data_IF_814760525336
#
_entry.id   IF_814760525336
#
_cell.length_a   1.000
_cell.length_b   1.000
_cell.length_c   1.000
_cell.angle_alpha   90.00
_cell.angle_beta   90.00
_cell.angle_gamma   90.00
#
_symmetry.space_group_name_H-M   'P 1'
#
loop_
_entity.id
_entity.type
_entity.pdbx_description
1 polymer ?
#
# COMPACT_ATOMS: atom_id res chain seq x y z
N UNK A 1 3.22 5.06 -11.83
CA UNK A 1 4.54 5.64 -11.47
C UNK A 1 4.99 5.29 -9.62
N UNK A 2 4.69 4.38 -9.43
CA UNK A 2 5.40 4.35 -7.87
C UNK A 2 6.46 4.14 -7.45
N UNK A 3 7.30 3.13 -8.26
CA UNK A 3 8.75 3.29 -8.30
C UNK A 3 9.89 4.32 -8.73
N UNK A 4 8.82 5.22 -9.55
CA UNK A 4 9.86 6.46 -9.68
C UNK A 4 10.03 7.42 -8.52
N UNK A 5 8.40 7.35 -7.24
CA UNK A 5 8.76 8.30 -6.26
C UNK A 5 9.25 7.34 -4.98
N UNK A 6 9.31 6.25 -5.17
CA UNK A 6 10.52 5.47 -4.14
C UNK A 6 11.39 5.58 -3.94
N UNK A 7 12.28 5.79 -5.73
CA UNK A 7 13.36 6.09 -5.95
C UNK A 7 13.63 7.60 -5.37
N UNK A 8 13.27 8.47 -5.62
CA UNK A 8 12.99 10.17 -4.79
C UNK A 8 12.82 10.44 -3.90
N UNK A 9 12.97 8.91 -3.08
CA UNK A 9 12.71 9.67 -1.61
C UNK A 9 13.84 10.19 -0.89
N UNK A 10 14.16 11.20 0.38
CA UNK A 10 15.16 11.67 0.12
C UNK A 10 16.47 10.44 0.81
N UNK A 11 16.11 10.02 1.32
CA UNK A 11 16.97 8.65 2.18
C UNK A 11 17.54 7.91 1.39
N UNK A 12 16.48 7.32 0.01
CA UNK A 12 17.33 6.36 -0.58
C UNK A 12 18.46 6.82 -1.31
N UNK A 13 19.46 6.17 -0.95
CA UNK A 13 20.72 6.27 -2.02
C UNK A 13 21.38 4.69 -2.28
N UNK A 14 21.10 3.63 -1.80
CA UNK A 14 21.37 2.43 -2.21
C UNK A 14 19.93 1.41 -2.47
N UNK A 15 20.00 0.86 -3.44
CA UNK A 15 18.80 0.41 -4.33
C UNK A 15 19.31 -1.38 -3.91
N UNK A 16 18.75 -2.08 -3.83
CA UNK A 16 19.07 -3.40 -3.89
C UNK A 16 17.44 -4.56 -4.29
N UNK A 17 17.53 -5.22 -5.27
CA UNK A 17 16.80 -5.99 -6.13
C UNK A 17 16.81 -7.09 -6.64
N UNK A 18 16.00 -8.64 -6.62
CA UNK A 18 16.57 -9.80 -7.13
C UNK A 18 15.68 -9.23 -8.40
N UNK A 19 15.86 -10.14 -9.38
CA UNK A 19 14.73 -9.82 -10.79
C UNK A 19 15.79 -8.82 -11.86
N UNK A 20 17.33 -8.84 -11.92
CA UNK A 20 17.15 -7.34 -12.90
C UNK A 20 16.99 -7.70 -14.63
N UNK A 21 16.60 -8.63 -15.28
CA UNK A 21 15.80 -9.37 -16.37
C UNK A 21 16.68 -8.39 -17.16
N UNK A 22 15.41 -7.37 -17.90
CA UNK A 22 15.69 -6.72 -18.90
C UNK A 22 16.46 -5.21 -18.49
N UNK A 23 15.90 -5.29 -17.67
CA UNK A 23 17.12 -4.08 -16.61
C UNK A 23 15.50 -3.04 -16.67
N UNK A 24 14.65 -3.18 -16.95
CA UNK A 24 13.49 -1.94 -16.44
C UNK A 24 13.61 -1.20 -15.17
N UNK A 25 13.06 -2.07 -14.10
CA UNK A 25 13.42 -1.25 -13.30
C UNK A 25 14.82 -0.90 -12.73
N UNK A 26 15.76 -1.15 -12.98
CA UNK A 26 17.34 -0.94 -12.87
C UNK A 26 17.55 0.86 -13.62
N UNK A 27 16.40 0.82 -15.03
CA UNK A 27 16.44 2.11 -15.56
C UNK A 27 16.02 2.95 -14.81
N UNK A 28 14.82 2.53 -14.22
CA UNK A 28 13.77 3.40 -13.69
C UNK A 28 14.53 3.92 -12.04
N UNK A 29 15.34 3.33 -11.64
CA UNK A 29 16.14 3.42 -10.58
C UNK A 29 17.11 4.84 -10.79
N UNK A 30 18.06 4.37 -11.76
CA UNK A 30 19.19 4.99 -12.21
C UNK A 30 18.79 6.51 -12.43
N UNK A 31 17.61 6.62 -13.75
CA UNK A 31 17.09 7.98 -14.34
C UNK A 31 16.51 8.77 -13.22
N UNK A 32 15.59 8.45 -12.09
CA UNK A 32 14.40 8.97 -11.25
C UNK A 32 15.38 9.23 -10.05
N UNK A 33 16.75 9.15 -9.56
CA UNK A 33 17.61 9.68 -8.57
C UNK A 33 18.76 9.27 -9.32
N UNK A 34 19.39 10.56 -8.82
CA UNK A 34 20.85 10.62 -9.75
C UNK A 34 22.03 9.87 -9.03
N UNK A 35 21.96 10.28 -7.85
CA UNK A 35 22.72 9.96 -6.51
C UNK A 35 22.64 8.01 -6.32
N UNK A 36 21.98 7.25 -6.67
CA UNK A 36 21.25 5.73 -6.39
C UNK A 36 22.49 5.19 -6.97
N UNK A 37 22.92 4.29 -5.93
CA UNK A 37 23.87 3.23 -6.35
C UNK A 37 22.64 1.74 -6.60
N UNK A 38 23.00 0.79 -7.56
CA UNK A 38 21.60 0.38 -8.02
C UNK A 38 22.60 -1.58 -7.58
N UNK A 39 22.16 -2.55 -6.65
CA UNK A 39 22.65 -3.73 -6.63
C UNK A 39 21.60 -4.78 -7.01
N UNK A 40 21.76 -5.57 -8.37
CA UNK A 40 20.39 -6.25 -9.13
C UNK A 40 21.26 -7.84 -9.12
N UNK A 41 20.51 -8.67 -8.90
CA UNK A 41 20.77 -9.98 -8.72
C UNK A 41 19.98 -10.98 -9.48
N UNK A 42 20.34 -11.43 -10.33
CA UNK A 42 19.66 -12.24 -11.69
C UNK A 42 20.49 -13.71 -11.44
N UNK A 43 19.87 -14.80 -12.29
CA UNK A 43 20.09 -15.87 -12.70
C UNK A 43 20.72 -15.30 -13.72
N UNK A 44 20.61 -14.44 -15.39
CA UNK A 44 21.29 -14.24 -16.17
C UNK A 44 21.19 -15.42 -17.50
N UNK A 45 19.97 -16.26 -17.05
CA UNK A 45 19.44 -17.14 -17.69
C UNK A 45 18.98 -16.31 -19.23
N UNK A 46 18.12 -15.27 -19.31
CA UNK A 46 18.53 -14.50 -20.61
C UNK A 46 19.59 -13.94 -21.26
N UNK A 47 19.61 -13.82 -22.67
CA UNK A 47 21.00 -13.25 -23.23
C UNK A 47 21.03 -11.89 -23.35
N UNK A 48 19.74 -11.56 -23.21
CA UNK A 48 19.59 -10.11 -23.22
C UNK A 48 19.91 -9.54 -22.19
N UNK A 49 19.91 -9.84 -20.73
CA UNK A 49 20.29 -9.65 -19.62
C UNK A 49 21.19 -8.72 -19.27
N UNK A 50 22.51 -9.81 -20.13
CA UNK A 50 24.30 -9.21 -19.98
C UNK A 50 24.15 -7.80 -20.68
N UNK A 51 23.82 -8.10 -21.98
CA UNK A 51 24.04 -7.01 -22.73
C UNK A 51 23.01 -5.90 -22.18
N UNK A 52 22.06 -5.60 -21.62
CA UNK A 52 20.87 -4.51 -21.28
C UNK A 52 21.97 -3.95 -19.87
N UNK A 53 22.22 -4.78 -19.17
CA UNK A 53 23.39 -4.59 -17.96
C UNK A 53 24.66 -4.08 -18.37
N UNK A 54 25.09 -4.53 -19.34
CA UNK A 54 26.50 -3.86 -20.03
C UNK A 54 25.96 -2.00 -20.36
N UNK A 55 24.90 -2.09 -21.20
CA UNK A 55 24.43 -0.69 -21.95
C UNK A 55 23.94 0.10 -20.87
N UNK A 56 23.63 -0.68 -19.52
CA UNK A 56 23.03 0.46 -18.91
C UNK A 56 24.44 1.21 -17.51
N UNK A 57 25.12 -0.05 -17.58
CA UNK A 57 26.60 0.43 -16.92
C UNK A 57 27.76 0.93 -17.54
N UNK A 58 27.47 1.27 -19.26
CA UNK A 58 27.86 2.08 -20.11
C UNK A 58 27.23 3.64 -20.09
N UNK A 59 25.94 3.76 -19.76
CA UNK A 59 24.90 5.18 -19.49
C UNK A 59 25.26 5.45 -17.95
N UNK A 60 25.46 4.38 -17.18
CA UNK A 60 25.58 5.32 -15.65
C UNK A 60 26.65 4.77 -14.75
N UNK A 61 27.73 5.04 -15.49
CA UNK A 61 28.93 4.49 -14.74
C UNK A 61 29.32 4.51 -13.29
N UNK A 62 29.45 3.33 -13.05
CA UNK A 62 29.55 3.45 -11.69
C UNK A 62 28.45 2.76 -10.57
N UNK A 63 27.44 3.15 -10.93
CA UNK A 63 26.39 3.48 -10.39
C UNK A 63 25.09 2.00 -10.60
N UNK A 64 25.35 0.93 -11.24
CA UNK A 64 25.09 -0.29 -11.64
C UNK A 64 25.84 -1.41 -11.49
N UNK A 65 25.40 -2.65 -10.06
CA UNK A 65 26.47 -3.66 -10.34
C UNK A 65 25.42 -5.18 -10.38
N UNK A 66 25.64 -5.81 -11.23
CA UNK A 66 24.65 -6.88 -11.39
C UNK A 66 25.31 -8.12 -11.16
N UNK A 67 24.78 -8.60 -10.26
CA UNK A 67 25.70 -10.11 -9.79
C UNK A 67 24.77 -11.41 -10.24
N UNK A 68 25.50 -11.94 -11.21
CA UNK A 68 24.89 -13.25 -11.96
C UNK A 68 25.32 -14.49 -11.12
N UNK A 69 23.82 -15.39 -10.49
CA UNK A 69 24.04 -16.68 -10.42
C UNK A 69 22.41 -16.38 -9.38
N UNK A 70 22.36 -17.40 -8.72
CA UNK A 70 21.71 -18.09 -7.99
C UNK A 70 21.38 -17.23 -6.36
N UNK A 71 20.10 -16.31 -6.58
CA UNK A 71 20.49 -15.58 -5.75
C UNK A 71 20.03 -16.41 -3.99
N UNK A 72 19.92 -16.80 -3.96
CA UNK A 72 19.92 -17.81 -2.64
C UNK A 72 21.32 -17.69 -1.87
N UNK A 73 22.07 -17.99 -2.97
CA UNK A 73 24.08 -18.18 -2.83
C UNK A 73 24.84 -17.04 -2.61
N UNK A 74 23.82 -16.05 -4.20
CA UNK A 74 25.22 -14.56 -4.24
C UNK A 74 24.73 -13.70 -3.60
N UNK A 75 23.18 -13.53 -2.67
CA UNK A 75 23.11 -12.51 -1.92
C UNK A 75 23.60 -12.62 -0.49
N UNK A 76 23.58 -14.00 0.20
CA UNK A 76 24.38 -13.85 1.54
C UNK A 76 26.41 -13.98 0.90
N UNK A 77 26.70 -14.35 -0.10
CA UNK A 77 27.72 -14.23 -0.30
C UNK A 77 28.71 -12.57 -0.30
N UNK A 78 27.15 -11.99 -1.26
CA UNK A 78 27.64 -10.58 -1.00
C UNK A 78 27.58 -10.05 0.09
N UNK A 79 26.18 -9.97 1.07
CA UNK A 79 26.73 -9.70 2.03
C UNK A 79 28.13 -9.92 3.03
N UNK A 80 28.81 -11.13 2.77
CA UNK A 80 30.23 -11.24 3.64
C UNK A 80 31.38 -10.32 3.28
N UNK A 81 31.20 -10.36 1.13
CA UNK A 81 32.39 -9.68 0.79
C UNK A 81 31.96 -8.31 0.68
N UNK A 82 30.72 -7.85 0.87
CA UNK A 82 30.70 -5.58 0.60
C UNK A 82 29.74 -6.00 2.31
N UNK A 83 30.19 -6.05 3.39
CA UNK A 83 29.31 -5.55 4.93
C UNK A 83 29.23 -4.16 4.91
N UNK A 84 29.65 -3.21 4.23
CA UNK A 84 29.37 -2.00 4.41
C UNK A 84 27.82 -1.54 3.24
N UNK A 85 27.31 -2.27 2.50
CA UNK A 85 26.47 -2.36 1.67
C UNK A 85 25.80 -2.27 2.53
N UNK A 86 23.90 -1.28 2.39
CA UNK A 86 23.08 -1.50 3.00
C UNK A 86 22.25 -0.81 2.00
N UNK A 87 21.21 -1.43 2.75
CA UNK A 87 19.92 -0.80 1.12
C UNK A 87 18.72 0.01 1.41
N UNK A 88 18.54 0.80 1.36
CA UNK A 88 17.30 2.08 1.80
C UNK A 88 16.24 1.87 1.00
N UNK A 89 16.35 0.76 -0.28
CA UNK A 89 15.25 0.60 -0.67
C UNK A 89 15.42 -0.77 -1.59
N UNK A 90 14.26 -1.85 -1.16
CA UNK A 90 14.75 -3.52 -1.15
C UNK A 90 13.62 -3.80 -2.11
N UNK A 91 13.69 -4.42 -3.28
CA UNK A 91 13.06 -4.78 -4.10
C UNK A 91 13.41 -6.27 -4.18
N UNK A 92 11.70 -7.18 -4.17
CA UNK A 92 11.93 -8.79 -4.46
C UNK A 92 11.07 -9.19 -5.44
N UNK A 93 11.84 -9.42 -6.82
CA UNK A 93 11.20 -9.76 -8.01
C UNK A 93 12.01 -10.86 -8.55
N UNK A 94 12.90 -11.82 -7.94
CA UNK A 94 13.60 -12.81 -8.48
C UNK A 94 12.87 -14.02 -8.45
N UNK A 95 13.00 -14.43 -8.03
CA UNK A 95 12.35 -16.45 -8.00
C UNK A 95 11.12 -16.37 -7.82
N UNK A 96 10.41 -17.36 -8.46
CA UNK A 96 8.70 -17.25 -8.40
C UNK A 96 8.50 -17.98 -8.06
N UNK A 97 9.08 -19.15 -6.61
CA UNK A 97 9.06 -20.12 -5.70
C UNK A 97 8.76 -20.04 -4.61
N UNK A 98 8.23 -20.58 -3.67
CA UNK A 98 7.69 -20.11 -2.10
C UNK A 98 8.78 -20.16 -1.55
N UNK A 99 10.30 -21.02 -1.68
CA UNK A 99 11.22 -21.44 -1.02
C UNK A 99 12.12 -20.59 -1.17
N UNK A 100 12.69 -19.69 -2.69
CA UNK A 100 13.22 -19.01 -3.36
C UNK A 100 12.95 -17.89 -3.11
N UNK A 101 11.76 -16.94 -2.98
CA UNK A 101 11.32 -15.86 -2.82
C UNK A 101 11.44 -15.65 -1.40
N UNK A 102 11.15 -16.78 -0.44
CA UNK A 102 11.34 -17.01 1.08
C UNK A 102 12.68 -16.05 1.35
N UNK A 103 13.93 -17.20 0.94
CA UNK A 103 15.03 -16.83 0.69
C UNK A 103 15.29 -15.77 0.14
N UNK A 104 15.43 -14.99 -0.51
CA UNK A 104 15.52 -13.84 -1.41
C UNK A 104 15.40 -12.90 -0.72
N UNK A 105 13.71 -12.63 0.44
CA UNK A 105 13.34 -12.03 1.05
C UNK A 105 14.23 -11.75 2.48
N UNK A 106 14.63 -12.80 2.77
CA UNK A 106 14.96 -12.80 4.20
C UNK A 106 16.81 -12.46 3.88
N UNK A 107 17.04 -12.76 2.62
CA UNK A 107 18.60 -12.76 2.54
C UNK A 107 19.28 -11.09 1.83
N UNK A 108 17.92 -10.23 1.66
CA UNK A 108 17.67 -9.21 1.36
C UNK A 108 17.79 -8.05 2.35
N UNK A 109 16.54 -8.41 3.38
CA UNK A 109 16.43 -7.98 4.87
C UNK A 109 17.60 -7.80 5.68
N UNK A 110 18.70 -8.99 5.17
CA UNK A 110 19.70 -8.66 6.29
C UNK A 110 20.87 -7.53 5.74
N UNK A 111 20.66 -7.31 4.10
CA UNK A 111 21.54 -6.36 3.41
C UNK A 111 20.85 -4.56 4.12
N UNK A 112 19.51 -4.63 4.87
CA UNK A 112 18.64 -3.63 5.22
C UNK A 112 19.06 -2.44 5.76
N UNK A 113 19.49 -1.22 5.10
CA UNK A 113 19.90 -0.27 6.37
C UNK A 113 18.41 0.58 7.19
N UNK A 114 19.22 1.03 8.46
CA UNK A 114 18.19 1.56 9.52
C UNK A 114 16.81 2.08 8.69
N UNK A 115 16.72 2.68 7.57
CA UNK A 115 15.58 3.26 7.33
C UNK A 115 15.47 2.43 6.11
N UNK A 116 15.29 1.93 5.82
CA UNK A 116 14.79 1.07 4.35
C UNK A 116 13.63 0.97 4.21
N UNK A 117 12.64 0.46 2.98
CA UNK A 117 11.45 0.30 2.24
C UNK A 117 11.57 -1.30 1.53
N UNK A 118 10.67 -2.14 1.67
CA UNK A 118 11.11 -3.34 1.40
C UNK A 118 9.45 -3.42 0.12
N UNK A 119 9.82 -3.47 -0.99
CA UNK A 119 8.92 -3.59 -2.33
C UNK A 119 9.00 -5.25 -2.67
N UNK A 120 7.66 -6.06 -2.66
CA UNK A 120 7.81 -7.64 -2.57
C UNK A 120 6.65 -7.45 -4.29
N UNK A 121 7.50 -7.99 -4.86
CA UNK A 121 6.75 -8.08 -6.22
C UNK A 121 5.59 -9.35 -6.33
N UNK A 122 4.70 -9.54 -7.39
CA UNK A 122 4.09 -10.30 -7.65
C UNK A 122 2.84 -10.66 -6.34
N UNK A 123 2.04 -9.52 -6.36
CA UNK A 123 0.83 -9.73 -5.31
C UNK A 123 0.13 -10.79 -5.69
N UNK A 124 -0.64 -11.76 -4.36
CA UNK A 124 -1.49 -12.68 -4.88
C UNK A 124 -2.58 -12.13 -5.32
N UNK A 125 -2.85 -12.07 -6.48
CA UNK A 125 -4.18 -12.04 -7.27
C UNK A 125 -4.59 -13.39 -7.49
N UNK A 126 -6.32 -13.42 -8.12
CA UNK A 126 -6.38 -15.10 -9.14
C UNK A 126 -5.81 -15.31 -10.49
N UNK A 127 -4.59 -14.09 -11.04
CA UNK A 127 -4.00 -14.05 -12.03
C UNK A 127 -2.73 -14.14 -11.72
N UNK A 128 -1.81 -14.79 -12.59
CA UNK A 128 -0.79 -14.74 -12.92
C UNK A 128 0.08 -16.14 -11.60
N UNK A 129 1.37 -15.93 -11.44
CA UNK A 129 1.87 -16.61 -10.35
C UNK A 129 1.05 -16.19 -8.60
N UNK A 130 0.54 -14.84 -8.78
CA UNK A 130 -0.21 -14.94 -7.29
C UNK A 130 -0.72 -15.90 -6.20
N UNK A 131 -1.63 -17.18 -6.77
CA UNK A 131 -1.85 -17.55 -6.27
C UNK A 131 -0.58 -18.46 -5.45
N UNK A 132 0.31 -18.61 -6.05
CA UNK A 132 1.91 -19.68 -5.55
C UNK A 132 2.76 -19.06 -4.49
N UNK A 133 2.64 -17.12 -4.35
CA UNK A 133 3.50 -16.67 -3.93
C UNK A 133 3.00 -16.37 -2.88
N UNK A 134 1.37 -16.65 -2.55
CA UNK A 134 0.31 -16.16 -1.20
C UNK A 134 1.16 -16.44 -0.13
N UNK A 135 1.49 -17.90 0.41
CA UNK A 135 2.20 -17.97 1.00
C UNK A 135 3.23 -17.37 1.90
N UNK A 136 4.05 -17.03 1.18
CA UNK A 136 5.49 -15.55 1.01
C UNK A 136 4.50 -14.30 1.26
N UNK A 137 3.66 -13.82 0.93
CA UNK A 137 2.87 -12.37 1.52
C UNK A 137 2.55 -12.88 2.52
N UNK A 138 1.96 -13.91 3.31
CA UNK A 138 1.08 -14.09 4.81
C UNK A 138 2.47 -14.51 5.62
N UNK A 139 3.46 -15.39 5.18
CA UNK A 139 4.64 -14.91 6.18
C UNK A 139 5.44 -14.51 6.73
N UNK A 140 5.60 -13.57 5.64
CA UNK A 140 6.87 -12.60 5.68
C UNK A 140 6.25 -10.80 5.54
N UNK A 141 5.26 -10.31 5.42
CA UNK A 141 4.47 -9.46 5.55
C UNK A 141 3.77 -9.36 6.77
N UNK A 142 3.24 -10.47 7.41
CA UNK A 142 2.53 -10.17 8.82
C UNK A 142 3.42 -10.07 10.02
N UNK A 143 4.53 -10.42 9.42
CA UNK A 143 5.85 -9.77 10.49
C UNK A 143 6.19 -8.24 10.07
N UNK A 144 5.58 -7.27 9.25
CA UNK A 144 5.55 -6.13 9.02
C UNK A 144 4.48 -5.71 9.55
N UNK A 145 4.61 -5.56 11.20
CA UNK A 145 3.22 -5.36 11.99
C UNK A 145 2.81 -4.29 11.74
N UNK A 146 1.25 -4.15 11.78
CA UNK A 146 0.34 -3.27 11.23
C UNK A 146 1.05 -1.65 12.01
N UNK A 147 1.60 -1.79 12.57
CA UNK A 147 2.02 -0.42 13.83
C UNK A 147 3.71 0.41 13.07
N UNK A 148 3.97 -0.20 11.95
CA UNK A 148 4.69 0.59 11.27
C UNK A 148 4.29 0.77 9.70
N UNK A 149 3.58 0.56 9.83
CA UNK A 149 2.70 1.48 8.26
C UNK A 149 3.45 2.74 8.60
N UNK A 150 4.10 3.86 7.31
CA UNK A 150 4.07 4.91 7.76
C UNK A 150 2.36 5.42 7.30
N UNK A 151 1.79 5.49 8.55
CA UNK A 151 0.18 6.51 8.69
C UNK A 151 0.10 7.62 8.32
N UNK A 152 1.88 7.89 8.55
CA UNK A 152 2.36 9.48 8.26
C UNK A 152 2.48 9.77 6.37
N UNK A 153 2.08 9.00 5.96
CA UNK A 153 1.75 9.40 4.68
C UNK A 153 0.71 9.23 4.36
N UNK A 154 -0.91 8.98 4.61
CA UNK A 154 -1.64 9.11 4.64
C UNK A 154 -2.63 10.86 4.91
N UNK A 155 -1.49 11.47 5.07
CA UNK A 155 -1.83 12.92 5.65
C UNK A 155 -3.22 13.18 6.50
N UNK A 156 -4.20 13.68 6.33
CA UNK A 156 -5.50 14.23 6.85
C UNK A 156 -6.44 13.18 7.59
N UNK A 157 -5.94 12.31 7.16
CA UNK A 157 -7.06 10.95 7.23
C UNK A 157 -6.32 9.90 8.29
N UNK A 158 -4.48 10.30 8.56
CA UNK A 158 -4.09 9.91 9.79
C UNK A 158 -4.10 9.04 10.92
N UNK A 159 -5.24 9.87 11.76
CA UNK A 159 -5.75 10.06 13.13
C UNK A 159 -6.88 9.05 12.90
N UNK A 160 -7.52 8.66 11.65
CA UNK A 160 -8.99 8.18 11.34
C UNK A 160 -8.63 6.49 11.09
N UNK A 161 -7.62 6.53 10.26
CA UNK A 161 -6.88 5.52 10.14
C UNK A 161 -6.12 4.56 11.49
N UNK A 162 -5.31 5.44 12.59
CA UNK A 162 -5.19 5.37 13.61
C UNK A 162 -6.00 4.61 14.62
N UNK A 163 -7.27 5.23 14.65
CA UNK A 163 -8.55 5.01 15.45
C UNK A 163 -9.44 3.50 14.76
N UNK A 164 -9.13 2.88 13.45
CA UNK A 164 -9.46 1.85 13.08
C UNK A 164 -8.84 0.78 13.73
N UNK A 165 -6.92 1.13 13.16
CA UNK A 165 -6.70 -0.10 14.00
C UNK A 165 -6.17 0.02 15.21
N UNK A 166 -6.39 0.95 16.44
CA UNK A 166 -6.29 0.62 17.54
C UNK A 166 -8.10 0.09 18.13
N UNK A 167 -8.75 0.58 17.47
CA UNK A 167 -10.12 0.63 18.24
C UNK A 167 -11.21 -0.36 17.08
N UNK A 168 -10.96 -1.62 16.51
CA UNK A 168 -11.56 -2.16 15.33
C UNK A 168 -13.20 -2.38 15.83
N UNK A 169 -13.53 -2.61 16.70
CA UNK A 169 -14.86 -3.60 17.92
C UNK A 169 -15.32 -2.08 18.17
N UNK A 170 -15.05 -1.02 18.51
CA UNK A 170 -15.43 0.32 19.27
C UNK A 170 -15.92 0.96 17.82
N UNK A 171 -15.27 0.85 16.71
CA UNK A 171 -15.26 1.70 15.55
C UNK A 171 -16.74 0.88 14.74
N UNK A 172 -16.49 -0.37 14.31
CA UNK A 172 -17.57 -1.48 14.37
C UNK A 172 -18.80 -1.04 15.06
N UNK A 173 -18.97 -1.02 16.39
CA UNK A 173 -20.19 -0.73 17.34
C UNK A 173 -20.74 1.12 17.07
N UNK A 174 -19.68 1.82 17.14
CA UNK A 174 -20.18 3.17 16.40
C UNK A 174 -20.56 3.88 15.23
N UNK A 175 -19.93 2.24 14.38
CA UNK A 175 -20.56 2.49 13.15
C UNK A 175 -22.39 1.94 12.78
N UNK A 176 -22.47 0.95 13.19
CA UNK A 176 -23.98 -0.01 13.12
C UNK A 176 -25.16 0.95 14.38
N UNK A 177 -24.09 1.60 15.36
CA UNK A 177 -25.14 2.03 16.09
C UNK A 177 -25.43 3.62 15.52
N UNK A 178 -24.45 4.12 14.83
CA UNK A 178 -25.18 5.28 13.88
C UNK A 178 -26.08 4.87 12.99
N UNK A 179 -25.32 3.97 12.06
CA UNK A 179 -27.03 3.42 11.29
C UNK A 179 -27.87 2.74 11.53
N UNK A 180 -28.23 2.59 12.42
CA UNK A 180 -29.60 2.33 13.05
C UNK A 180 -30.46 3.33 13.62
N UNK A 181 -29.25 4.21 14.23
CA UNK A 181 -29.73 5.90 14.93
C UNK A 181 -30.48 6.81 13.37
N UNK A 182 -29.80 6.64 12.19
CA UNK A 182 -30.13 6.87 11.08
C UNK A 182 -31.28 6.48 10.28
N UNK A 183 -31.42 5.13 10.07
CA UNK A 183 -32.41 4.35 9.47
C UNK A 183 -33.95 4.49 10.86
N UNK A 184 -33.62 4.96 12.26
CA UNK A 184 -34.85 5.26 13.03
C UNK A 184 -35.19 6.54 12.74
N UNK A 185 -34.47 7.75 12.77
CA UNK A 185 -34.91 8.71 11.99
C UNK A 185 -35.34 9.07 10.89
N UNK A 186 -34.93 8.50 9.64
CA UNK A 186 -35.37 8.39 8.51
C UNK A 186 -36.85 7.70 8.48
N UNK A 187 -37.30 6.79 9.54
CA UNK A 187 -38.68 6.45 9.27
C UNK A 187 -39.40 7.44 10.45
N UNK A 188 -38.91 8.17 11.13
CA UNK A 188 -39.07 9.08 12.10
C UNK A 188 -39.76 10.43 10.75
N UNK A 189 -39.12 10.07 10.29
CA UNK A 189 -38.99 11.54 9.28
C UNK A 189 -40.32 11.39 8.19
N UNK A 190 -40.43 9.62 7.45
CA UNK A 190 -41.60 9.51 6.45
C UNK A 190 -42.53 9.77 7.76
N UNK A 191 -42.60 8.74 8.77
CA UNK A 191 -44.21 9.18 9.27
C UNK A 191 -44.53 10.48 9.59
N UNK A 192 -43.69 11.37 9.68
CA UNK A 192 -44.33 12.84 9.89
C UNK A 192 -44.41 13.45 8.28
N UNK A 193 -43.65 13.17 7.49
CA UNK A 193 -44.40 14.00 6.37
C UNK A 193 -45.59 13.10 5.74
N UNK A 194 -45.61 12.21 5.79
CA UNK A 194 -46.98 11.65 5.87
C UNK A 194 -48.18 11.98 6.52
N UNK A 195 -47.96 11.87 7.73
CA UNK A 195 -48.69 12.88 8.67
C UNK A 195 -49.25 14.51 8.31
N UNK A 196 -48.16 14.91 7.95
CA UNK A 196 -48.47 16.45 7.16
C UNK A 196 -48.77 16.89 5.44
N UNK A 197 -49.07 14.97 4.91
CA UNK A 197 -49.36 15.19 3.78
C UNK A 197 -48.52 15.32 2.55
N UNK A 198 -46.78 15.52 3.42
CA UNK A 198 -46.09 16.55 1.98
C UNK A 198 -45.85 15.32 0.85
N UNK A 199 -45.86 15.81 0.06
CA UNK A 199 -45.44 15.21 -1.54
C UNK A 199 -44.00 15.02 -1.91
N UNK A 200 -43.30 15.20 -0.59
CA UNK A 200 -41.48 15.62 -0.98
C UNK A 200 -41.02 14.67 0.02
N UNK A 201 -41.93 13.19 0.26
CA UNK A 201 -41.06 12.04 1.71
C UNK A 201 -40.18 11.85 1.15
N UNK A 202 -40.12 10.81 -0.32
CA UNK A 202 -38.64 10.75 -0.10
C UNK A 202 -37.46 11.82 -0.44
N UNK A 203 -37.77 12.87 -0.93
CA UNK A 203 -36.15 14.01 -0.50
C UNK A 203 -36.17 14.00 0.99
N UNK A 204 -36.86 13.98 2.10
CA UNK A 204 -36.89 14.14 3.54
C UNK A 204 -36.44 12.58 3.83
N UNK A 205 -36.90 11.67 3.43
CA UNK A 205 -36.45 10.48 3.65
C UNK A 205 -34.57 9.83 3.59
N UNK A 206 -34.40 10.47 2.25
CA UNK A 206 -33.02 10.23 1.39
C UNK A 206 -31.95 11.59 2.78
N UNK A 207 -32.67 12.47 2.70
CA UNK A 207 -32.04 13.97 3.59
C UNK A 207 -31.71 13.27 4.68
N UNK A 208 -32.75 12.99 5.34
CA UNK A 208 -32.51 12.21 7.10
C UNK A 208 -31.31 11.31 7.10
N UNK A 209 -31.64 10.13 5.97
CA UNK A 209 -30.85 9.21 6.15
C UNK A 209 -28.98 9.75 5.80
N UNK A 210 -29.19 10.76 5.76
CA UNK A 210 -27.44 11.36 5.27
C UNK A 210 -27.18 11.91 6.22
N UNK A 211 -28.14 12.99 6.55
CA UNK A 211 -27.73 13.60 7.77
C UNK A 211 -28.46 14.03 9.01
N UNK A 212 -29.00 12.47 9.14
CA UNK A 212 -29.37 12.03 10.45
C UNK A 212 -30.54 13.65 11.16
N UNK A 213 -30.25 13.35 12.52
CA UNK A 213 -30.74 14.72 13.31
C UNK A 213 -31.08 15.69 13.23
N UNK A 214 -30.31 16.32 12.24
CA UNK A 214 -29.87 17.34 11.97
C UNK A 214 -31.36 18.30 10.81
N UNK A 215 -31.18 16.91 10.39
CA UNK A 215 -32.27 17.05 8.75
C UNK A 215 -34.07 16.85 9.70
N UNK A 216 -33.89 15.97 10.32
CA UNK A 216 -35.48 15.61 10.93
C UNK A 216 -35.37 16.77 11.69
N UNK A 217 -34.91 17.39 12.81
CA UNK A 217 -35.19 19.02 13.35
C UNK A 217 -35.44 19.65 12.38
N UNK A 218 -35.16 19.89 11.55
CA UNK A 218 -35.32 21.07 10.24
C UNK A 218 -36.86 20.52 9.88
N UNK A 219 -37.51 19.41 9.17
CA UNK A 219 -38.85 19.10 9.46
C UNK A 219 -39.79 18.81 10.69
N UNK A 220 -39.13 19.32 11.98
CA UNK A 220 -40.27 19.30 12.84
C UNK A 220 -40.29 20.50 13.17
N UNK A 221 -39.67 21.51 12.64
CA UNK A 221 -39.43 23.03 13.39
C UNK A 221 -40.68 23.61 11.75
N UNK A 222 -40.81 23.13 10.74
CA UNK A 222 -42.03 23.57 9.71
C UNK A 222 -43.31 22.58 10.10
N UNK A 223 -43.63 21.48 10.74
CA UNK A 223 -44.54 20.98 11.45
C UNK A 223 -44.75 22.48 12.56
N UNK A 224 -44.08 22.36 13.14
CA UNK A 224 -44.75 23.70 14.26
C UNK A 224 -44.65 24.99 13.68
N UNK A 225 -44.37 25.00 12.90
CA UNK A 225 -45.07 25.88 11.93
C UNK A 225 -46.35 26.02 11.23
N UNK A 226 -46.73 25.15 10.72
CA UNK A 226 -47.80 24.72 10.10
C UNK A 226 -49.26 24.54 11.22
N UNK A 227 -48.96 23.82 12.35
CA UNK A 227 -49.74 24.19 13.38
C UNK A 227 -50.14 25.20 14.27
N UNK A 228 -48.97 26.49 14.21
CA UNK A 228 -49.71 27.84 14.36
C UNK A 228 -50.08 28.63 13.28
N UNK A 229 -50.36 28.32 12.05
CA UNK A 229 -51.22 28.85 11.01
C UNK A 229 -52.31 28.25 11.00
N UNK A 230 -52.62 27.53 11.38
CA UNK A 230 -53.94 26.60 10.99
C UNK A 230 -55.29 26.85 12.73
#
# INVERSE_FOLDING_TARGET
MVYVKLAQLPFVKTICETGFNAGHSALIWLTANVDAEVYSFDMGEHEYAKKMAKHLQDKYPGRLMVTWGDSTKTLPQFKRDHPEVNCDLIVVDGGHTVPVATADFSNLRNLASDTNIVVFDDYPSERSLGPRLAPVWETQVAHLCPAHLPVSYLGPFDPMVQLLLNYPSLVAFLFYTTLLIHVFETYLAIRLCSRMQLSCTWKWAIQTFVYGIISLQLLMTQEGHLKRCS
#
